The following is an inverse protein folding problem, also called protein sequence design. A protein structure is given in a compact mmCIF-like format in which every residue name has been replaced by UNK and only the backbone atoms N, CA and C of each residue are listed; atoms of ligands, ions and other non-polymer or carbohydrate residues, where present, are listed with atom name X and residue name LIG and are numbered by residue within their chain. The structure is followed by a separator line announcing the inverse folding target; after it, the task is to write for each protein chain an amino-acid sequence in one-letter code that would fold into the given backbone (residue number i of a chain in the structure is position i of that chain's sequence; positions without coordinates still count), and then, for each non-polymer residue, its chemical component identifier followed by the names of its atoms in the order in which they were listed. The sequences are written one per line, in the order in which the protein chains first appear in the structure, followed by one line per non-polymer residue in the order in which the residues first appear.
data_IF_717177451018
#
_entry.id   IF_717177451018
#
_cell.length_a   1.000
_cell.length_b   1.000
_cell.length_c   1.000
_cell.angle_alpha   90.00
_cell.angle_beta   90.00
_cell.angle_gamma   90.00
#
_symmetry.space_group_name_H-M   'P 1'
#
loop_
_entity.id
_entity.type
_entity.pdbx_description
1 polymer ?
#
# COMPACT_ATOMS: atom_id res chain seq x y z
N UNK A 1 -8.89 4.26 -16.56
CA UNK A 1 -9.30 3.09 -15.35
C UNK A 1 -7.93 3.18 -14.37
N UNK A 2 -8.28 3.14 -13.66
CA UNK A 2 -7.38 2.90 -11.99
C UNK A 2 -7.23 1.83 -11.71
N UNK A 3 -6.01 1.01 -11.19
CA UNK A 3 -5.84 -0.39 -11.12
C UNK A 3 -5.36 -0.19 -9.70
N UNK A 4 -5.35 -0.95 -8.85
CA UNK A 4 -4.96 -0.69 -7.39
C UNK A 4 -4.48 -2.61 -7.12
N UNK A 5 -3.00 -2.22 -6.87
CA UNK A 5 -2.00 -3.25 -6.27
C UNK A 5 -1.82 -3.37 -5.00
N UNK A 6 -2.16 -4.61 -4.04
CA UNK A 6 -1.71 -4.52 -2.92
C UNK A 6 -0.85 -5.74 -2.69
N UNK A 7 0.14 -5.27 -1.83
CA UNK A 7 0.58 -6.04 -1.33
C UNK A 7 0.65 -6.60 0.55
N UNK A 8 0.03 -8.02 1.21
CA UNK A 8 -0.06 -7.94 2.51
C UNK A 8 1.14 -8.44 3.40
N UNK A 9 1.54 -7.96 4.41
CA UNK A 9 2.98 -8.55 4.93
C UNK A 9 2.12 -8.77 6.26
N UNK A 10 1.86 -9.74 6.73
CA UNK A 10 1.63 -10.08 8.18
C UNK A 10 2.84 -10.52 9.19
N UNK A 11 3.39 -11.67 8.77
CA UNK A 11 4.42 -11.75 9.29
C UNK A 11 6.04 -12.33 8.34
N UNK A 12 5.44 -11.46 7.09
CA UNK A 12 7.04 -11.62 5.93
C UNK A 12 7.37 -10.29 5.90
N UNK A 13 8.74 -10.50 4.92
CA UNK A 13 9.50 -9.29 4.82
C UNK A 13 8.60 -8.27 4.47
N UNK A 14 8.39 -6.86 5.03
CA UNK A 14 7.87 -5.78 4.27
C UNK A 14 8.79 -5.30 3.26
N UNK A 15 9.98 -5.16 3.16
CA UNK A 15 11.02 -4.80 2.06
C UNK A 15 10.69 -5.85 0.67
N UNK A 16 10.61 -7.59 0.95
CA UNK A 16 10.10 -8.06 0.16
C UNK A 16 8.92 -7.38 -1.00
N UNK A 17 7.82 -6.92 -0.40
CA UNK A 17 6.73 -6.72 -0.52
C UNK A 17 6.75 -5.06 -0.79
N UNK A 18 7.67 -4.35 -0.73
CA UNK A 18 7.58 -3.20 -1.65
C UNK A 18 8.38 -3.35 -3.00
N UNK A 19 9.27 -4.12 -2.57
CA UNK A 19 10.14 -4.80 -4.21
C UNK A 19 9.03 -5.20 -5.27
N UNK A 20 7.92 -6.08 -4.58
CA UNK A 20 7.23 -6.58 -5.89
C UNK A 20 6.35 -5.60 -6.16
N UNK A 21 5.81 -4.61 -5.43
CA UNK A 21 5.14 -3.08 -5.63
C UNK A 21 5.98 -2.54 -6.72
N UNK A 22 7.04 -2.75 -6.70
CA UNK A 22 8.13 -1.60 -6.99
C UNK A 22 8.40 -2.39 -8.20
N UNK A 23 8.58 -3.71 -8.92
CA UNK A 23 8.70 -4.93 -9.85
C UNK A 23 7.51 -4.56 -10.35
N UNK A 24 5.98 -4.92 -10.20
CA UNK A 24 5.29 -4.52 -10.80
C UNK A 24 4.56 -3.01 -11.65
N UNK A 25 4.92 -1.78 -10.89
CA UNK A 25 4.98 -0.97 -11.38
C UNK A 25 5.77 -0.33 -12.76
N UNK A 26 7.45 -1.01 -12.78
CA UNK A 26 7.91 -1.21 -14.27
C UNK A 26 7.47 -1.71 -14.74
N UNK A 27 6.43 -2.86 -15.15
CA UNK A 27 5.91 -3.70 -16.06
C UNK A 27 4.05 -2.94 -16.53
N UNK A 28 3.88 -2.06 -15.93
CA UNK A 28 2.46 -1.13 -16.08
C UNK A 28 2.92 0.15 -16.33
N UNK A 29 2.03 0.55 -17.63
CA UNK A 29 2.42 1.92 -18.57
C UNK A 29 1.92 2.48 -18.36
N UNK A 30 0.91 2.79 -17.94
CA UNK A 30 0.05 3.60 -17.77
C UNK A 30 0.10 4.22 -16.50
N UNK A 31 0.44 4.99 -15.82
CA UNK A 31 0.24 5.60 -15.12
C UNK A 31 -0.45 6.04 -13.60
N UNK A 32 -1.71 5.07 -13.92
CA UNK A 32 -2.88 5.42 -13.19
C UNK A 32 -2.77 4.71 -12.05
N UNK A 33 -2.00 3.87 -11.87
CA UNK A 33 -2.12 2.62 -10.86
C UNK A 33 -1.75 3.21 -9.59
N UNK A 34 -2.24 2.56 -8.38
CA UNK A 34 -2.37 2.83 -7.01
C UNK A 34 -1.11 2.01 -6.38
N UNK A 35 -0.47 1.97 -5.43
CA UNK A 35 0.37 0.75 -4.37
C UNK A 35 -0.14 1.21 -3.10
N UNK A 36 -0.26 -0.46 -2.50
CA UNK A 36 -0.67 -0.06 -1.64
C UNK A 36 -0.33 -1.23 -0.46
N UNK A 37 0.67 -1.49 0.66
CA UNK A 37 1.08 -2.17 1.27
C UNK A 37 0.10 -2.47 2.97
N UNK A 38 -0.41 -3.29 3.03
CA UNK A 38 -1.43 -3.46 4.14
C UNK A 38 -0.57 -4.05 4.74
N UNK A 39 -0.44 -3.94 6.22
CA UNK A 39 0.68 -4.40 7.61
C UNK A 39 -0.16 -4.05 8.54
N UNK A 40 0.32 -5.34 9.49
CA UNK A 40 -0.56 -5.00 11.37
C UNK A 40 -0.14 -3.67 11.88
N UNK A 41 -0.66 -3.28 12.46
CA UNK A 41 -0.26 -2.06 13.18
C UNK A 41 0.59 -2.11 13.92
N UNK A 42 1.32 -2.87 14.67
CA UNK A 42 2.72 -3.06 15.36
C UNK A 42 3.54 -3.25 14.02
N UNK A 43 3.75 -2.94 13.11
CA UNK A 43 4.33 -3.43 11.64
C UNK A 43 4.89 -2.13 11.52
N UNK A 44 4.03 -1.04 11.75
CA UNK A 44 3.92 0.78 11.51
C UNK A 44 5.59 0.89 11.26
N UNK A 45 6.12 1.04 12.04
CA UNK A 45 7.45 1.80 12.22
C UNK A 45 8.05 0.96 11.23
N UNK A 46 8.24 -0.21 11.33
CA UNK A 46 9.15 -0.87 10.57
C UNK A 46 8.47 -0.40 8.77
N UNK A 47 7.54 -0.31 8.57
CA UNK A 47 7.23 0.35 7.32
C UNK A 47 7.72 1.42 6.81
N UNK A 48 7.48 2.28 7.79
CA UNK A 48 7.69 3.71 7.73
C UNK A 48 9.31 3.67 7.36
N UNK A 49 10.34 3.00 7.85
CA UNK A 49 11.77 2.82 7.81
C UNK A 49 11.99 2.26 6.44
N UNK A 50 11.56 1.12 6.14
CA UNK A 50 11.25 0.67 5.12
C UNK A 50 11.19 1.48 3.87
N UNK A 51 9.79 2.23 3.83
CA UNK A 51 9.85 3.27 2.62
C UNK A 51 10.39 4.57 2.55
N UNK A 52 11.24 4.54 3.79
CA UNK A 52 12.20 6.08 3.59
C UNK A 52 13.49 5.80 2.81
N UNK A 53 14.22 4.08 3.15
CA UNK A 53 15.27 3.76 2.27
C UNK A 53 15.47 4.68 0.84
N UNK A 54 16.67 5.64 0.92
CA UNK A 54 16.80 6.01 -1.00
C UNK A 54 16.15 5.25 -1.66
N UNK A 55 16.81 4.04 -1.95
CA UNK A 55 16.69 2.95 -2.98
C UNK A 55 14.94 3.45 -3.57
N UNK A 56 14.26 3.20 -2.13
CA UNK A 56 12.36 3.30 -2.41
C UNK A 56 12.46 4.62 -2.89
N UNK A 57 12.43 5.98 -2.03
CA UNK A 57 12.49 6.91 -2.61
C UNK A 57 12.72 7.46 -4.06
N UNK A 58 13.70 6.97 -4.64
CA UNK A 58 14.23 7.45 -5.73
C UNK A 58 13.68 7.06 -6.84
N UNK A 59 12.73 5.67 -6.89
CA UNK A 59 12.27 5.10 -7.94
C UNK A 59 10.99 5.96 -8.06
N UNK A 60 10.37 6.88 -7.70
CA UNK A 60 9.38 7.25 -7.79
C UNK A 60 7.68 6.68 -7.82
N UNK A 61 8.09 6.08 -7.32
CA UNK A 61 6.80 4.94 -7.10
C UNK A 61 6.06 5.10 -5.59
N UNK A 62 4.90 5.67 -5.98
CA UNK A 62 4.31 5.74 -4.66
C UNK A 62 3.67 4.88 -4.28
N UNK A 63 4.26 4.43 -3.23
CA UNK A 63 3.21 3.14 -2.20
C UNK A 63 2.80 3.95 -0.85
N UNK A 64 1.63 3.54 -0.96
CA UNK A 64 1.05 4.12 0.79
C UNK A 64 0.95 2.70 1.29
N UNK A 65 0.58 2.88 2.71
CA UNK A 65 0.53 1.54 3.87
C UNK A 65 -0.82 1.90 4.35
N UNK A 66 -1.59 0.63 4.30
CA UNK A 66 -2.64 0.74 5.20
C UNK A 66 -2.80 0.04 6.01
N UNK A 67 -3.03 0.19 7.37
CA UNK A 67 -3.06 -0.40 8.95
C UNK A 67 -4.29 -1.54 9.48
N UNK A 68 -3.79 -2.91 9.81
CA UNK A 68 -5.21 -3.86 9.35
C UNK A 68 -6.33 -3.29 10.50
N UNK A 69 -6.05 -2.25 11.28
CA UNK A 69 -7.04 -1.44 12.15
C UNK A 69 -7.94 -0.78 11.43
N UNK A 70 -6.96 -0.21 10.68
CA UNK A 70 -7.98 0.65 9.97
C UNK A 70 -8.53 0.08 8.41
N UNK A 71 -8.05 -1.01 8.04
CA UNK A 71 -9.10 -2.15 7.28
C UNK A 71 -10.58 -2.46 7.91
N UNK A 72 -10.06 -2.71 8.89
CA UNK A 72 -10.76 -3.68 10.16
C UNK A 72 -12.56 -2.28 10.56
N UNK A 73 -11.72 -1.21 11.00
CA UNK A 73 -12.48 -0.43 11.08
C UNK A 73 -13.44 -0.05 9.74
N UNK A 74 -12.91 -0.02 8.92
CA UNK A 74 -13.72 0.10 7.43
C UNK A 74 -14.28 -0.70 6.73
N UNK A 75 -14.67 -1.92 7.16
CA UNK A 75 -14.54 -3.27 6.33
C UNK A 75 -16.20 -3.03 6.02
N UNK A 76 -16.80 -2.31 6.45
CA UNK A 76 -18.51 -2.33 5.99
C UNK A 76 -18.71 -1.07 5.10
N UNK A 77 -18.16 -0.42 4.91
CA UNK A 77 -17.82 0.69 3.84
C UNK A 77 -17.39 0.32 2.53
N UNK A 78 -16.20 -0.51 2.80
CA UNK A 78 -15.76 -1.38 1.44
C UNK A 78 -16.20 -2.53 1.15
N UNK A 79 -17.16 -3.43 1.74
CA UNK A 79 -18.44 -4.09 1.21
C UNK A 79 -19.40 -3.75 0.74
N UNK A 80 -20.12 -2.61 0.99
CA UNK A 80 -21.42 -1.99 1.31
C UNK A 80 -21.43 -0.89 -0.09
N UNK A 81 -20.10 -0.03 0.06
CA UNK A 81 -20.47 1.12 -1.03
C UNK A 81 -20.20 1.25 -2.20
N UNK A 82 -19.18 0.13 -3.01
CA UNK A 82 -18.94 -0.33 -4.31
C UNK A 82 -17.52 1.36 -4.42
N UNK A 83 -17.20 2.15 -3.65
CA UNK A 83 -16.19 2.84 -3.57
C UNK A 83 -15.23 2.98 -3.09
N UNK A 84 -14.81 1.57 -3.07
CA UNK A 84 -13.69 1.16 -2.16
C UNK A 84 -12.43 2.45 -2.38
N UNK A 85 -11.97 2.41 -3.53
CA UNK A 85 -11.03 3.12 -3.87
C UNK A 85 -10.89 4.35 -3.13
N UNK A 86 -12.25 5.08 -2.56
CA UNK A 86 -12.17 6.76 -2.04
C UNK A 86 -11.63 5.74 -0.64
N UNK A 87 -12.46 5.17 0.06
CA UNK A 87 -11.88 4.54 1.15
C UNK A 87 -10.48 4.45 1.58
N UNK A 88 -9.87 3.47 0.60
CA UNK A 88 -8.66 2.98 0.21
C UNK A 88 -8.04 4.45 0.71
N UNK A 89 -7.99 5.49 -0.35
CA UNK A 89 -7.17 6.42 -0.44
C UNK A 89 -7.56 7.18 1.14
N UNK A 90 -8.54 7.47 1.79
CA UNK A 90 -8.73 7.76 3.00
C UNK A 90 -8.27 7.18 4.03
N UNK A 91 -7.78 5.87 3.98
CA UNK A 91 -7.11 5.36 5.24
C UNK A 91 -5.53 5.12 5.00
N UNK A 92 -5.47 5.22 3.62
CA UNK A 92 -3.80 5.27 3.24
C UNK A 92 -2.91 6.17 4.01
N UNK A 93 -1.83 6.15 4.28
CA UNK A 93 -0.69 6.68 4.79
C UNK A 93 0.49 6.63 3.65
N UNK A 94 1.19 7.80 3.66
CA UNK A 94 1.93 8.23 3.19
C UNK A 94 2.70 8.34 3.92
N UNK A 95 4.36 8.16 3.67
CA UNK A 95 5.93 8.56 4.31
C UNK A 95 6.42 9.79 3.67
#
# INVERSE_FOLDING_TARGET
NVIAAFEVEKSTSIYSGILRLADLSYSIADGDEVFYLIVPDQREKDVCMQLCRPAIKQNNVAIKYILFSELRNHCEALCKFGENHLVMEKIAKMV
#
